data_IF_019548021359
#
_entry.id   IF_019548021359
#
_cell.length_a   1.000
_cell.length_b   1.000
_cell.length_c   1.000
_cell.angle_alpha   90.00
_cell.angle_beta   90.00
_cell.angle_gamma   90.00
#
_symmetry.space_group_name_H-M   'P 1'
#
loop_
_entity.id
_entity.type
_entity.pdbx_description
1 polymer ?
#
# COMPACT_ATOMS: atom_id res chain seq x y z
N UNK A 1 -36.09 0.77 8.78
CA UNK A 1 -34.91 1.35 10.20
C UNK A 1 -33.49 0.56 9.65
N UNK A 2 -32.74 1.72 9.58
CA UNK A 2 -31.61 1.52 9.27
C UNK A 2 -30.70 1.23 10.42
N UNK A 3 -30.46 -0.39 10.68
CA UNK A 3 -29.36 -0.67 11.29
C UNK A 3 -27.99 0.09 11.29
N UNK A 4 -27.89 1.08 11.75
CA UNK A 4 -26.85 1.58 12.13
C UNK A 4 -25.66 0.24 13.33
N UNK A 5 -25.56 -0.79 12.77
CA UNK A 5 -24.82 -0.91 13.26
C UNK A 5 -23.48 -0.18 13.58
N UNK A 6 -22.98 0.61 14.50
CA UNK A 6 -21.97 1.22 14.55
C UNK A 6 -20.44 0.32 14.26
N UNK A 7 -19.74 0.28 13.50
CA UNK A 7 -18.61 -0.49 12.85
C UNK A 7 -17.78 -0.67 14.32
N UNK A 8 -17.14 -1.71 14.42
CA UNK A 8 -16.03 -1.68 15.14
C UNK A 8 -15.12 -0.71 14.93
N UNK A 9 -15.17 -0.21 14.63
CA UNK A 9 -13.94 0.83 13.45
C UNK A 9 -14.26 2.39 13.63
N UNK A 10 -15.67 2.59 13.65
CA UNK A 10 -16.43 3.94 14.62
C UNK A 10 -16.00 3.84 15.58
N UNK A 11 -16.19 2.88 16.59
CA UNK A 11 -15.96 3.56 18.06
C UNK A 11 -14.57 3.87 18.37
N UNK A 12 -13.68 2.82 17.68
CA UNK A 12 -12.10 2.84 17.78
C UNK A 12 -11.67 4.43 17.08
N UNK A 13 -12.29 4.95 15.99
CA UNK A 13 -11.91 6.12 15.49
C UNK A 13 -12.50 7.65 16.18
N UNK A 14 -13.79 7.27 16.99
CA UNK A 14 -13.96 8.69 17.95
C UNK A 14 -12.59 8.59 18.87
N UNK A 15 -12.07 7.33 19.89
CA UNK A 15 -11.50 7.38 20.51
C UNK A 15 -9.67 8.20 20.20
N UNK A 16 -9.64 8.15 18.93
CA UNK A 16 -8.24 8.49 18.47
C UNK A 16 -8.74 9.46 17.84
N UNK A 17 -9.83 9.73 16.97
CA UNK A 17 -10.01 11.60 17.09
C UNK A 17 -9.93 12.38 18.03
N UNK A 18 -10.49 12.03 19.11
CA UNK A 18 -10.67 12.79 20.19
C UNK A 18 -9.05 12.76 20.69
N UNK A 19 -8.61 11.75 21.04
CA UNK A 19 -7.24 11.81 21.94
C UNK A 19 -5.81 13.15 20.79
N UNK A 20 -6.26 12.72 19.45
CA UNK A 20 -5.21 13.89 18.78
C UNK A 20 -5.95 15.07 18.16
N UNK A 21 -6.94 15.68 18.80
CA UNK A 21 -7.83 16.52 18.51
C UNK A 21 -8.48 17.28 17.20
N UNK A 22 -8.93 16.07 16.34
CA UNK A 22 -8.87 16.03 15.27
C UNK A 22 -10.43 17.38 14.87
N UNK A 23 -10.16 18.14 14.32
CA UNK A 23 -11.86 18.98 13.92
C UNK A 23 -12.79 18.05 13.22
N UNK A 24 -14.11 18.69 13.65
CA UNK A 24 -15.05 17.97 12.88
C UNK A 24 -14.83 17.89 11.53
N UNK A 25 -15.02 18.56 10.91
CA UNK A 25 -14.77 19.11 9.41
C UNK A 25 -13.76 18.08 8.76
N UNK A 26 -12.89 17.78 9.21
CA UNK A 26 -11.49 16.84 9.02
C UNK A 26 -12.41 15.05 9.38
N UNK A 27 -12.96 15.10 9.86
CA UNK A 27 -13.14 13.77 10.45
C UNK A 27 -13.97 13.38 9.17
N UNK A 28 -15.37 13.40 9.09
CA UNK A 28 -15.89 13.43 8.10
C UNK A 28 -15.39 12.48 6.48
N UNK A 29 -14.18 13.55 6.28
CA UNK A 29 -13.01 13.36 5.40
C UNK A 29 -12.23 12.19 5.73
N UNK A 30 -11.64 12.00 6.80
CA UNK A 30 -10.81 10.52 7.49
C UNK A 30 -12.15 8.81 7.09
N UNK A 31 -13.41 9.56 7.75
CA UNK A 31 -14.48 8.12 7.40
C UNK A 31 -14.93 7.92 6.18
N UNK A 32 -14.94 9.06 5.29
CA UNK A 32 -14.83 8.46 3.99
C UNK A 32 -13.70 7.63 3.31
N UNK A 33 -12.59 8.15 3.55
CA UNK A 33 -11.09 7.90 3.35
C UNK A 33 -11.27 6.10 3.95
N UNK A 34 -11.60 5.94 5.63
CA UNK A 34 -11.74 5.09 6.09
C UNK A 34 -13.09 3.65 5.01
N UNK A 35 -13.60 4.24 4.70
CA UNK A 35 -15.01 3.75 4.15
C UNK A 35 -14.34 3.45 3.14
N UNK A 36 -13.25 3.91 1.95
CA UNK A 36 -12.99 3.32 0.71
C UNK A 36 -11.96 2.40 1.06
N UNK A 37 -10.96 2.40 2.20
CA UNK A 37 -10.07 2.03 2.48
C UNK A 37 -10.13 0.10 2.63
N UNK A 38 -11.57 0.67 3.76
CA UNK A 38 -12.25 -0.77 4.22
C UNK A 38 -12.76 -1.46 3.18
N UNK A 39 -13.84 -0.99 2.40
CA UNK A 39 -14.72 -1.24 1.29
C UNK A 39 -13.63 -2.62 0.03
N UNK A 40 -12.44 -1.56 -0.26
CA UNK A 40 -11.53 -2.16 -1.43
C UNK A 40 -11.40 -3.27 -1.51
N UNK A 41 -11.59 -4.43 -1.82
CA UNK A 41 -11.82 -5.99 -1.45
C UNK A 41 -10.89 -6.56 -2.71
N UNK A 42 -10.79 -6.30 -3.94
CA UNK A 42 -9.58 -6.43 -5.07
C UNK A 42 -8.47 -5.99 -5.21
N UNK A 43 -7.67 -6.86 -5.72
CA UNK A 43 -6.56 -6.55 -5.50
C UNK A 43 -5.93 -6.42 -6.82
N UNK A 44 -6.25 -4.97 -7.62
CA UNK A 44 -5.56 -4.70 -9.32
C UNK A 44 -4.13 -3.43 -8.73
N UNK A 45 -3.72 -3.59 -10.08
CA UNK A 45 -2.81 -2.33 -9.90
C UNK A 45 -3.21 -1.37 -9.82
N UNK A 46 -4.54 -0.78 -10.75
CA UNK A 46 -5.01 0.36 -10.13
C UNK A 46 -5.93 0.55 -9.02
N UNK A 47 -6.45 -0.14 -8.12
CA UNK A 47 -6.25 -0.02 -6.70
C UNK A 47 -5.70 -0.14 -5.81
N UNK A 48 -3.89 -0.60 -6.09
CA UNK A 48 -3.08 -0.32 -5.36
C UNK A 48 -2.52 1.43 -5.16
N UNK A 49 -2.79 1.70 -6.39
CA UNK A 49 -2.39 3.80 -6.66
C UNK A 49 -3.74 4.37 -6.15
N UNK A 50 -4.60 3.95 -6.13
CA UNK A 50 -5.97 4.36 -5.18
C UNK A 50 -5.65 4.25 -3.89
N UNK A 51 -5.72 3.49 -3.51
CA UNK A 51 -5.01 3.33 -1.85
C UNK A 51 -3.90 4.08 -1.13
N UNK A 52 -3.30 4.07 -2.23
CA UNK A 52 -1.49 4.96 -1.96
C UNK A 52 -2.38 6.43 -1.85
N UNK A 53 -3.24 6.80 -2.56
CA UNK A 53 -3.76 8.35 -2.93
C UNK A 53 -4.69 8.51 -1.79
N UNK A 54 -5.40 7.96 -1.70
CA UNK A 54 -5.95 7.79 -0.38
C UNK A 54 -5.58 8.16 1.31
N UNK A 55 -4.71 7.35 1.53
CA UNK A 55 -3.83 7.49 2.24
C UNK A 55 -2.39 8.72 2.44
N UNK A 56 -2.09 9.19 1.02
CA UNK A 56 -1.64 10.61 1.39
C UNK A 56 -2.40 11.81 1.34
N UNK A 57 -3.81 11.97 1.28
CA UNK A 57 -5.03 12.36 1.71
C UNK A 57 -5.36 12.48 2.79
N UNK A 58 -5.31 10.90 3.19
CA UNK A 58 -5.51 11.38 5.04
C UNK A 58 -4.33 11.67 5.56
N UNK A 59 -2.73 11.34 5.10
CA UNK A 59 -1.50 11.90 6.11
C UNK A 59 -2.17 13.34 6.14
N UNK A 60 -2.43 14.06 4.67
CA UNK A 60 -2.58 15.95 4.80
C UNK A 60 -3.28 16.32 5.97
N UNK A 61 -4.19 15.73 6.40
CA UNK A 61 -5.49 15.99 7.03
C UNK A 61 -4.95 15.34 8.67
N UNK A 62 -3.78 14.70 8.93
CA UNK A 62 -3.81 13.75 10.08
C UNK A 62 -2.61 14.87 10.99
N UNK A 63 -2.00 15.02 11.60
CA UNK A 63 -1.44 15.26 12.55
C UNK A 63 -0.13 14.18 12.57
N UNK A 64 0.89 14.96 12.33
CA UNK A 64 2.27 14.23 11.85
C UNK A 64 2.69 13.51 12.63
N UNK A 65 3.32 11.89 12.31
CA UNK A 65 3.04 10.73 12.60
C UNK A 65 2.15 9.84 13.02
N UNK A 66 0.92 10.21 12.45
CA UNK A 66 -0.16 9.38 13.26
C UNK A 66 -1.31 8.75 12.50
N UNK A 67 -0.88 8.94 11.06
CA UNK A 67 -1.26 8.52 10.01
C UNK A 67 -1.41 7.01 10.15
N UNK A 68 -0.21 5.95 10.42
CA UNK A 68 -0.01 4.55 10.24
C UNK A 68 -0.86 4.11 11.55
N UNK A 69 -1.03 4.95 12.59
CA UNK A 69 -1.86 4.29 14.11
C UNK A 69 -2.79 4.41 13.47
N UNK A 70 -3.87 5.50 13.09
CA UNK A 70 -5.40 5.75 12.51
C UNK A 70 -5.18 5.14 11.98
N UNK A 71 -4.94 4.52 10.67
CA UNK A 71 -5.32 3.28 9.81
C UNK A 71 -5.21 2.38 9.74
N UNK A 72 -4.19 1.89 11.20
CA UNK A 72 -4.04 0.46 12.15
C UNK A 72 -5.92 0.67 12.97
N UNK A 73 -5.89 1.32 13.92
CA UNK A 73 -6.88 1.74 14.70
C UNK A 73 -8.47 1.67 13.84
N UNK A 74 -8.54 2.50 12.59
CA UNK A 74 -10.01 2.70 11.86
C UNK A 74 -10.09 2.09 10.99
N UNK A 75 -8.93 1.35 9.96
CA UNK A 75 -9.18 0.74 8.66
C UNK A 75 -8.79 -0.64 8.90
N UNK A 76 -8.22 -0.85 10.07
CA UNK A 76 -7.66 -2.74 10.06
C UNK A 76 -6.49 -2.57 9.16
N UNK A 77 -5.52 -1.47 8.73
CA UNK A 77 -4.37 -1.75 7.90
C UNK A 77 -3.14 -2.29 9.10
N UNK A 78 -1.83 -2.49 8.79
CA UNK A 78 -0.54 -2.43 9.45
C UNK A 78 0.23 -1.47 8.68
N UNK A 79 0.67 -0.56 9.90
CA UNK A 79 1.62 0.16 9.50
C UNK A 79 2.50 -0.08 8.48
N UNK A 80 3.24 -1.40 8.41
CA UNK A 80 3.64 -1.46 7.00
C UNK A 80 3.00 -1.78 5.83
N UNK A 81 1.77 -2.29 5.95
CA UNK A 81 0.87 -2.15 4.58
C UNK A 81 0.74 -0.38 4.23
N UNK A 82 0.60 0.40 5.07
CA UNK A 82 0.37 1.87 5.22
C UNK A 82 1.40 2.42 4.14
N UNK A 83 2.74 2.39 4.49
CA UNK A 83 3.87 2.99 4.16
C UNK A 83 4.04 1.99 3.02
N UNK A 84 3.78 1.32 2.50
CA UNK A 84 4.10 0.21 1.28
C UNK A 84 3.13 0.82 0.19
N UNK A 85 1.69 0.99 0.33
CA UNK A 85 0.72 1.31 -0.22
C UNK A 85 1.12 3.14 -0.50
N UNK A 86 1.14 3.61 0.39
CA UNK A 86 2.25 5.05 -0.21
C UNK A 86 3.32 5.35 -0.78
N UNK A 87 4.41 4.29 -0.73
CA UNK A 87 5.29 4.32 -1.11
C UNK A 87 5.05 3.53 -2.64
N UNK A 88 4.03 2.62 -3.37
CA UNK A 88 3.61 2.51 -4.29
C UNK A 88 3.14 4.26 -4.93
N UNK A 89 1.96 4.60 -4.26
CA UNK A 89 1.63 5.60 -5.24
C UNK A 89 2.61 7.38 -5.26
N UNK A 90 3.49 6.91 -4.41
CA UNK A 90 4.35 8.25 -4.58
C UNK A 90 5.65 8.12 -5.42
N UNK A 91 6.21 7.06 -5.42
CA UNK A 91 7.39 6.78 -6.20
C UNK A 91 7.08 5.96 -7.79
N UNK A 92 5.99 5.25 -7.44
CA UNK A 92 5.47 5.20 -9.13
C UNK A 92 4.50 5.50 -9.78
N UNK A 93 4.05 6.67 -9.39
CA UNK A 93 2.91 7.68 -9.98
C UNK A 93 3.69 7.62 -11.86
N UNK A 94 4.28 8.06 -11.72
CA UNK A 94 4.82 8.26 -13.31
C UNK A 94 4.61 7.40 -13.99
N UNK A 95 5.15 5.89 -13.98
CA UNK A 95 4.77 4.80 -14.38
C UNK A 95 3.19 4.21 -14.24
N UNK A 96 2.49 4.69 -13.31
CA UNK A 96 0.73 4.51 -12.98
C UNK A 96 0.07 3.51 -14.28
N UNK A 97 0.18 4.51 -15.45
CA UNK A 97 -0.22 3.92 -16.30
C UNK A 97 -0.10 3.03 -17.46
N UNK A 98 1.53 2.66 -17.58
CA UNK A 98 1.79 1.49 -18.08
C UNK A 98 2.35 0.13 -17.74
N UNK A 99 2.25 0.40 -15.78
CA UNK A 99 1.99 -0.72 -14.61
C UNK A 99 0.86 -1.37 -14.60
N UNK A 100 -0.06 -0.58 -15.06
CA UNK A 100 -1.47 -1.13 -14.90
C UNK A 100 -2.01 -1.55 -16.66
N UNK A 101 -1.15 -1.14 -17.19
CA UNK A 101 -1.56 -2.03 -18.52
C UNK A 101 -0.77 -3.56 -18.79
N UNK A 102 0.18 -3.29 -17.79
CA UNK A 102 1.12 -4.54 -17.94
C UNK A 102 0.49 -5.53 -16.29
N UNK A 103 -0.72 -5.09 -15.79
CA UNK A 103 -1.48 -5.16 -14.77
C UNK A 103 -0.63 -6.46 -13.32
N UNK A 104 0.30 -5.37 -13.35
CA UNK A 104 1.45 -6.13 -12.53
C UNK A 104 1.14 -5.98 -10.81
N UNK A 105 0.97 -6.89 -10.51
CA UNK A 105 0.36 -7.57 -9.41
C UNK A 105 0.82 -6.78 -8.15
N UNK A 106 -0.21 -7.09 -7.15
CA UNK A 106 0.36 -5.37 -5.86
C UNK A 106 1.61 -6.26 -5.29
N UNK A 107 2.40 -7.47 -4.79
CA UNK A 107 3.41 -7.47 -4.82
C UNK A 107 4.40 -7.54 -5.24
N UNK A 108 4.60 -7.49 -6.71
CA UNK A 108 5.24 -6.79 -7.41
C UNK A 108 5.72 -5.12 -7.39
N UNK A 109 4.23 -4.66 -7.32
CA UNK A 109 4.17 -3.31 -7.23
C UNK A 109 5.07 -2.88 -5.76
N UNK A 110 4.76 -3.41 -5.03
CA UNK A 110 5.08 -3.03 -3.38
C UNK A 110 6.96 -3.23 -3.49
N UNK A 111 7.52 -4.00 -4.52
CA UNK A 111 8.75 -4.39 -4.45
C UNK A 111 9.35 -2.96 -5.29
N UNK A 112 8.80 -2.75 -6.28
CA UNK A 112 9.46 -1.58 -7.33
C UNK A 112 9.15 -0.74 -6.39
N UNK A 113 8.10 -0.08 -5.04
CA UNK A 113 7.93 1.52 -5.04
C UNK A 113 9.25 1.71 -4.26
N UNK A 114 10.37 0.62 -3.91
CA UNK A 114 11.28 0.84 -3.35
C UNK A 114 12.52 0.71 -4.26
N UNK A 115 12.47 0.79 -5.53
CA UNK A 115 13.25 0.69 -6.43
C UNK A 115 13.73 1.86 -7.10
N UNK A 116 14.96 2.18 -7.99
CA UNK A 116 15.47 3.52 -8.58
C UNK A 116 14.40 3.80 -9.81
N UNK A 117 14.40 4.81 -10.20
CA UNK A 117 14.00 4.40 -11.82
C UNK A 117 14.47 4.15 -12.94
N UNK A 118 15.39 3.77 -12.54
CA UNK A 118 16.66 2.73 -13.52
C UNK A 118 16.16 1.38 -13.61
N UNK A 119 15.93 0.79 -11.95
CA UNK A 119 15.66 -0.45 -12.17
C UNK A 119 13.71 -0.61 -12.66
N UNK A 120 12.95 0.62 -12.14
CA UNK A 120 11.52 0.35 -12.27
C UNK A 120 11.80 0.43 -14.13
N UNK A 121 12.57 1.61 -14.75
CA UNK A 121 12.67 0.62 -16.17
C UNK A 121 12.72 -0.33 -17.09
N UNK A 122 13.80 -1.42 -16.29
CA UNK A 122 14.18 -2.23 -16.43
C UNK A 122 13.32 -3.53 -16.96
N UNK A 123 12.47 -3.36 -15.40
CA UNK A 123 11.17 -4.20 -14.81
C UNK A 123 10.45 -4.19 -16.06
N UNK A 124 9.79 -2.99 -16.57
CA UNK A 124 9.46 -2.69 -17.36
C UNK A 124 9.11 -2.93 -18.43
N UNK A 125 10.32 -2.97 -19.03
CA UNK A 125 11.17 -3.64 -20.14
C UNK A 125 10.67 -5.12 -20.33
N UNK A 126 11.13 -5.66 -19.29
CA UNK A 126 11.44 -7.40 -19.26
C UNK A 126 9.77 -7.97 -19.16
N UNK A 127 9.07 -6.76 -18.83
CA UNK A 127 7.92 -7.11 -18.56
C UNK A 127 6.93 -6.98 -20.24
N UNK A 128 7.20 -6.51 -20.44
CA UNK A 128 7.04 -5.91 -22.31
C UNK A 128 7.35 -7.19 -23.06
N UNK A 129 8.53 -7.34 -22.99
CA UNK A 129 9.22 -8.95 -23.50
C UNK A 129 8.55 -10.51 -23.60
N UNK A 130 8.21 -10.40 -21.74
CA UNK A 130 7.84 -11.29 -21.44
C UNK A 130 6.19 -11.71 -21.45
N UNK A 131 5.46 -10.59 -21.54
CA UNK A 131 3.69 -10.49 -21.29
C UNK A 131 3.68 -10.08 -19.36
N UNK A 132 4.19 -10.46 -18.63
CA UNK A 132 4.21 -10.27 -17.28
C UNK A 132 5.60 -10.20 -16.52
N UNK A 133 5.14 -9.49 -15.59
CA UNK A 133 6.47 -9.35 -14.02
C UNK A 133 6.23 -9.86 -13.14
N UNK A 134 7.05 -10.80 -13.13
CA UNK A 134 7.27 -11.99 -11.77
C UNK A 134 8.49 -10.82 -10.67
N UNK A 135 7.61 -11.28 -9.34
CA UNK A 135 8.59 -11.41 -8.24
C UNK A 135 10.20 -11.20 -8.24
N UNK A 136 10.29 -12.85 -8.39
CA UNK A 136 11.76 -12.92 -9.01
C UNK A 136 12.32 -12.19 -9.81
N UNK A 137 11.73 -11.93 -10.91
CA UNK A 137 12.33 -10.55 -12.07
C UNK A 137 12.54 -9.68 -11.49
N UNK A 138 11.91 -9.30 -10.35
CA UNK A 138 11.87 -7.78 -9.85
C UNK A 138 13.41 -7.99 -8.51
N UNK A 139 13.40 -8.77 -8.18
CA UNK A 139 14.48 -8.99 -7.41
C UNK A 139 16.19 -9.53 -7.79
N UNK A 140 15.40 -9.88 -9.36
CA UNK A 140 16.99 -10.25 -9.78
C UNK A 140 17.80 -8.66 -10.53
N UNK A 141 16.39 -7.92 -10.92
CA UNK A 141 16.96 -6.46 -11.52
C UNK A 141 17.44 -5.69 -10.03
N UNK A 142 16.92 -5.76 -8.84
CA UNK A 142 16.81 -5.25 -7.40
C UNK A 142 18.47 -5.70 -6.91
N UNK A 143 18.87 -7.04 -7.30
CA UNK A 143 19.85 -7.31 -6.42
C UNK A 143 21.16 -7.71 -7.55
N UNK A 144 20.90 -7.15 -9.29
CA UNK A 144 21.70 -7.14 -10.07
C UNK A 144 22.41 -5.74 -9.61
N UNK A 145 22.17 -4.48 -9.37
CA UNK A 145 23.03 -3.55 -8.73
C UNK A 145 23.19 -2.69 -7.93
N UNK A 146 23.13 -3.90 -6.91
CA UNK A 146 23.84 -4.46 -5.36
C UNK A 146 25.13 -4.85 -6.00
N UNK A 147 26.33 -5.21 -6.57
CA UNK A 147 27.55 -4.80 -5.85
C UNK A 147 28.10 -4.68 -5.06
N UNK A 148 27.04 -3.59 -4.02
CA UNK A 148 27.85 -2.45 -2.87
C UNK A 148 27.66 -2.89 -1.59
N UNK A 149 26.46 -3.45 -1.38
CA UNK A 149 25.77 -3.73 0.09
C UNK A 149 25.35 -4.54 -0.23
N UNK A 150 25.81 -5.73 1.38
CA UNK A 150 25.67 -6.75 1.89
C UNK A 150 24.45 -6.80 2.01
N UNK A 151 23.96 -8.10 1.69
CA UNK A 151 22.20 -8.58 2.15
C UNK A 151 22.28 -9.47 3.19
N UNK A 152 21.33 -9.24 4.06
CA UNK A 152 20.54 -9.44 4.98
C UNK A 152 19.41 -10.63 4.60
N UNK A 153 19.50 -11.39 4.54
CA UNK A 153 18.05 -12.64 4.34
C UNK A 153 16.78 -11.75 4.35
N UNK A 154 16.08 -11.12 3.30
CA UNK A 154 14.46 -10.82 3.75
C UNK A 154 13.13 -11.68 3.62
N UNK A 155 13.10 -12.33 4.15
CA UNK A 155 11.77 -13.24 3.90
C UNK A 155 10.64 -12.31 3.90
N UNK A 156 10.41 -13.21 2.48
CA UNK A 156 9.51 -12.89 1.80
C UNK A 156 7.99 -12.15 2.20
N UNK A 157 7.16 -11.72 3.11
CA UNK A 157 6.02 -11.45 3.99
C UNK A 157 4.51 -12.23 3.15
N UNK A 158 4.85 -12.47 1.64
CA UNK A 158 3.92 -12.66 1.06
C UNK A 158 4.27 -14.32 0.15
N UNK A 159 5.04 -14.81 1.26
CA UNK A 159 5.44 -15.96 0.79
C UNK A 159 4.74 -16.96 2.60
N UNK A 160 4.62 -16.17 3.16
CA UNK A 160 3.92 -17.30 4.49
C UNK A 160 1.78 -17.34 3.64
N UNK A 161 1.67 -18.02 2.29
CA UNK A 161 0.50 -18.70 2.27
C UNK A 161 0.95 -20.24 3.20
N UNK A 162 0.19 -20.84 4.02
CA UNK A 162 0.98 -21.52 4.85
C UNK A 162 -0.36 -22.61 3.62
N UNK A 163 0.44 -24.27 3.50
CA UNK A 163 -0.26 -25.09 4.46
C UNK A 163 0.58 -26.41 4.55
N UNK A 164 1.31 -25.84 6.07
CA UNK A 164 1.57 -27.27 6.76
C UNK A 164 0.80 -27.45 8.14
N UNK A 165 0.06 -28.48 8.59
CA UNK A 165 -0.15 -29.69 7.93
C UNK A 165 -1.15 -30.39 9.07
N UNK A 166 -1.27 -31.45 8.75
CA UNK A 166 -2.53 -32.61 9.40
C UNK A 166 -3.68 -32.46 10.23
#
# INVERSE_FOLDING_TARGET
MKNTKASPFASAAHAFYAANSIAEDIKDKLEDTATFLISVTRRSTSEAFERGEHLEKAAALLPEGTLEKWAVECCGYTARHVRTQRAIHRNLAYYKEILVQLAVGPTVLGKLSAATPEQIEQAIDLARETGRLRVQDVTGIMSGSKEDIEEKPEIDPYDVGGPAGL
#
